data_IF_126259404962
#
_entry.id   IF_126259404962
#
_cell.length_a   1.000
_cell.length_b   1.000
_cell.length_c   1.000
_cell.angle_alpha   90.00
_cell.angle_beta   90.00
_cell.angle_gamma   90.00
#
_symmetry.space_group_name_H-M   'P 1'
#
loop_
_entity.id
_entity.type
_entity.pdbx_description
1 polymer ?
#
# COMPACT_ATOMS: atom_id res chain seq x y z
N UNK A 1 22.41 3.65 8.95
CA UNK A 1 23.08 3.66 7.99
C UNK A 1 21.37 4.67 7.50
N UNK A 2 22.41 5.81 6.92
CA UNK A 2 21.14 6.60 6.17
C UNK A 2 20.54 5.77 4.77
N UNK A 3 19.71 5.81 4.17
CA UNK A 3 19.82 5.10 2.92
C UNK A 3 19.54 6.29 1.73
N UNK A 4 20.41 6.10 0.87
CA UNK A 4 20.22 7.04 -0.14
C UNK A 4 19.00 7.25 -0.72
N UNK A 5 18.79 8.82 -0.48
CA UNK A 5 17.61 9.24 -0.72
C UNK A 5 17.05 9.21 -1.98
N UNK A 6 17.64 9.04 -3.02
CA UNK A 6 17.38 8.35 -4.66
C UNK A 6 17.13 6.84 -4.42
N UNK A 7 17.66 5.95 -3.69
CA UNK A 7 17.10 4.89 -3.39
C UNK A 7 16.02 4.49 -2.69
N UNK A 8 15.98 5.40 -1.85
CA UNK A 8 14.52 5.86 -0.73
C UNK A 8 12.77 5.76 -1.51
N UNK A 9 13.48 6.84 -2.66
CA UNK A 9 12.63 7.29 -3.57
C UNK A 9 12.06 6.50 -4.60
N UNK A 10 13.14 5.60 -4.85
CA UNK A 10 13.03 4.24 -6.08
C UNK A 10 12.08 3.56 -5.77
N UNK A 11 12.59 2.82 -4.66
CA UNK A 11 11.53 2.08 -3.83
C UNK A 11 10.13 2.28 -3.32
N UNK A 12 10.21 3.06 -3.61
CA UNK A 12 8.64 4.20 -2.91
C UNK A 12 7.72 4.18 -3.80
N UNK A 13 7.94 4.07 -5.47
CA UNK A 13 7.81 4.20 -6.73
C UNK A 13 7.48 2.76 -7.36
N UNK A 14 8.49 1.97 -6.83
CA UNK A 14 8.02 0.30 -7.66
C UNK A 14 6.96 -0.52 -6.13
N UNK A 15 7.24 -0.31 -4.99
CA UNK A 15 5.99 -0.38 -3.64
C UNK A 15 4.67 0.18 -4.34
N UNK A 16 5.03 1.64 -4.18
CA UNK A 16 3.41 1.94 -4.66
C UNK A 16 2.36 1.37 -5.68
N UNK A 17 3.50 1.31 -6.95
CA UNK A 17 2.79 0.70 -8.04
C UNK A 17 2.17 -0.66 -7.86
N UNK A 18 3.16 -1.45 -7.36
CA UNK A 18 3.28 -2.61 -6.87
C UNK A 18 1.77 -2.79 -6.18
N UNK A 19 1.76 -2.29 -5.16
CA UNK A 19 0.11 -2.16 -4.27
C UNK A 19 -1.19 -1.42 -4.74
N UNK A 20 -0.96 -0.59 -5.67
CA UNK A 20 -1.61 0.32 -6.79
C UNK A 20 -1.77 -0.91 -7.91
N UNK A 21 -1.37 -1.79 -8.57
CA UNK A 21 -2.06 -2.55 -9.49
C UNK A 21 -2.76 -3.95 -8.31
N UNK A 22 -2.04 -4.07 -7.03
CA UNK A 22 -2.91 -5.26 -6.66
C UNK A 22 -4.58 -4.46 -6.06
N UNK A 23 -4.83 -3.26 -5.81
CA UNK A 23 -5.74 -2.76 -5.78
C UNK A 23 -6.53 -2.63 -6.62
N UNK A 24 -6.14 -2.11 -7.94
CA UNK A 24 -7.11 -2.12 -8.94
C UNK A 24 -7.25 -3.84 -9.68
N UNK A 25 -6.39 -4.78 -9.33
CA UNK A 25 -6.99 -5.97 -10.22
C UNK A 25 -8.00 -6.47 -8.73
N UNK A 26 -7.77 -6.15 -7.64
CA UNK A 26 -8.65 -6.32 -5.87
C UNK A 26 -10.33 -6.05 -6.59
N UNK A 27 -10.35 -4.84 -7.12
CA UNK A 27 -11.39 -4.12 -7.20
C UNK A 27 -12.07 -5.04 -8.30
N UNK A 28 -11.34 -5.04 -9.34
CA UNK A 28 -12.20 -5.88 -10.70
C UNK A 28 -12.11 -7.29 -10.67
N UNK A 29 -11.60 -8.28 -9.73
CA UNK A 29 -11.71 -9.45 -10.40
C UNK A 29 -12.20 -10.43 -8.40
N UNK A 30 -11.70 -9.21 -7.59
CA UNK A 30 -12.43 -10.14 -6.27
C UNK A 30 -13.20 -9.63 -5.56
N UNK A 31 -13.04 -8.30 -4.63
CA UNK A 31 -13.97 -7.68 -4.00
C UNK A 31 -13.74 -5.93 -3.73
N UNK A 32 -14.47 -5.22 -4.25
CA UNK A 32 -14.43 -3.33 -4.48
C UNK A 32 -14.51 -3.29 -3.33
N UNK A 33 -14.44 -3.25 -1.63
CA UNK A 33 -14.26 -3.09 -0.71
C UNK A 33 -12.65 -2.79 -0.29
N UNK A 34 -12.04 -4.08 -0.31
CA UNK A 34 -10.02 -4.41 -0.25
C UNK A 34 -9.96 -3.78 -1.07
N UNK A 35 -10.60 -3.61 -2.46
CA UNK A 35 -9.82 -2.97 -3.55
C UNK A 35 -9.23 -1.30 -3.13
N UNK A 36 -10.45 -0.41 -2.83
CA UNK A 36 -10.45 0.76 -2.36
C UNK A 36 -9.25 1.08 -1.36
N UNK A 37 -9.47 -0.04 -0.10
CA UNK A 37 -8.57 0.24 0.46
C UNK A 37 -6.89 0.05 0.07
N UNK A 38 -6.59 -0.93 -0.89
CA UNK A 38 -5.46 -1.09 -1.04
C UNK A 38 -4.96 0.65 -2.47
N UNK A 39 -6.04 0.77 -2.97
CA UNK A 39 -5.64 2.05 -3.47
C UNK A 39 -5.21 3.71 -3.16
N UNK A 40 -6.29 3.29 -1.81
CA UNK A 40 -5.79 4.93 -0.73
C UNK A 40 -4.37 3.85 -0.02
N UNK A 41 -4.16 3.14 -0.09
CA UNK A 41 -2.55 2.52 1.05
C UNK A 41 -1.85 3.11 -0.45
N UNK A 42 -1.86 2.55 -1.63
CA UNK A 42 -0.84 3.06 -2.50
C UNK A 42 -0.48 4.29 -2.18
N UNK A 43 -1.15 5.45 -2.09
CA UNK A 43 -1.03 6.63 -2.15
C UNK A 43 -0.08 6.89 -1.14
N UNK A 44 -0.09 6.77 -0.03
CA UNK A 44 0.86 6.39 1.28
C UNK A 44 2.38 5.90 0.74
N UNK A 45 2.14 5.32 -0.17
CA UNK A 45 4.27 4.68 -0.71
C UNK A 45 4.74 5.86 -1.58
N UNK A 46 3.78 6.23 -2.19
CA UNK A 46 4.27 7.52 -3.57
C UNK A 46 5.29 8.19 -2.75
N UNK A 47 6.38 8.86 -2.98
CA UNK A 47 7.34 9.90 -2.61
C UNK A 47 6.60 11.25 -2.80
N UNK A 48 5.93 11.61 -3.90
CA UNK A 48 5.20 13.10 -3.61
C UNK A 48 3.68 13.25 -2.92
N UNK A 49 3.08 12.02 -2.02
CA UNK A 49 2.39 12.06 -0.83
C UNK A 49 3.19 12.07 0.16
N UNK A 50 4.12 11.23 0.30
CA UNK A 50 4.94 11.73 1.42
C UNK A 50 5.44 13.09 1.61
N UNK A 51 5.70 13.84 0.76
CA UNK A 51 6.19 15.09 0.86
C UNK A 51 4.47 16.31 1.25
N UNK A 52 3.60 15.85 0.69
CA UNK A 52 2.78 16.08 0.57
C UNK A 52 1.71 15.95 1.94
N UNK A 53 2.30 15.21 3.14
CA UNK A 53 1.43 14.59 4.12
C UNK A 53 2.35 15.25 5.19
N UNK A 54 4.11 15.36 4.75
CA UNK A 54 5.01 16.23 5.81
C UNK A 54 4.74 17.53 5.99
N UNK A 55 4.18 18.29 4.21
CA UNK A 55 3.50 20.00 4.42
C UNK A 55 2.61 20.47 5.13
N UNK A 56 1.49 19.28 5.07
CA UNK A 56 -0.35 19.29 5.47
C UNK A 56 -0.08 18.91 6.61
N UNK A 57 0.66 17.87 7.36
CA UNK A 57 0.23 17.27 8.37
C UNK A 57 1.70 17.53 9.42
N UNK A 58 2.40 17.88 9.16
CA UNK A 58 3.96 17.64 9.67
C UNK A 58 4.54 16.37 9.98
N UNK A 59 3.79 15.51 9.87
CA UNK A 59 4.38 13.99 10.18
C UNK A 59 4.66 13.12 8.60
N UNK A 60 5.77 12.47 8.63
CA UNK A 60 6.23 11.74 7.36
C UNK A 60 5.88 10.25 8.09
N UNK A 61 5.41 9.27 7.37
CA UNK A 61 5.28 8.03 7.50
C UNK A 61 6.22 7.38 8.04
N UNK A 62 6.50 6.60 9.05
CA UNK A 62 7.77 5.87 9.54
C UNK A 62 7.94 4.90 8.79
N UNK A 63 8.96 3.99 8.46
CA UNK A 63 9.06 2.86 7.46
C UNK A 63 8.87 1.37 8.13
N UNK A 64 8.80 1.52 9.46
CA UNK A 64 8.08 0.13 9.83
C UNK A 64 6.33 0.39 9.68
N UNK A 65 5.53 1.73 9.55
CA UNK A 65 4.14 1.29 9.43
C UNK A 65 3.99 1.21 8.36
N UNK A 66 5.16 1.74 7.17
CA UNK A 66 4.76 0.84 5.65
C UNK A 66 4.80 -0.61 5.52
N UNK A 67 5.78 -0.92 6.11
CA UNK A 67 6.23 -2.68 6.26
C UNK A 67 5.24 -3.16 7.02
N UNK A 68 4.45 -2.70 8.09
CA UNK A 68 3.31 -3.27 8.94
C UNK A 68 1.52 -3.46 7.53
N UNK A 69 1.66 -2.05 7.55
CA UNK A 69 0.97 -2.13 6.38
C UNK A 69 0.93 -3.32 4.88
N UNK A 70 1.77 -3.57 4.12
CA UNK A 70 2.52 -4.60 3.38
C UNK A 70 2.21 -5.63 3.90
N UNK A 71 2.42 -6.10 5.13
CA UNK A 71 2.20 -7.26 5.43
C UNK A 71 0.27 -7.51 5.71
N UNK A 72 0.10 -6.29 6.20
CA UNK A 72 -1.43 -6.75 6.08
C UNK A 72 -2.04 -6.93 4.82
N UNK A 73 -1.82 -5.81 4.03
CA UNK A 73 -2.59 -5.87 2.59
C UNK A 73 -1.89 -7.25 1.81
N UNK A 74 -0.64 -8.44 2.87
CA UNK A 74 -0.81 -9.34 1.72
C UNK A 74 -1.91 -10.43 2.62
N UNK A 75 -1.66 -10.43 4.00
CA UNK A 75 -2.41 -11.02 4.75
C UNK A 75 -3.71 -10.91 4.30
N UNK A 76 -4.69 -9.92 4.18
CA UNK A 76 -5.72 -9.53 3.54
C UNK A 76 -5.96 -10.28 2.19
N UNK A 77 -5.32 -9.91 1.39
CA UNK A 77 -4.96 -10.62 0.11
C UNK A 77 -5.50 -12.29 0.27
N UNK A 78 -4.58 -12.51 0.88
CA UNK A 78 -4.56 -14.38 1.01
C UNK A 78 -5.93 -14.60 1.68
N UNK A 79 -5.74 -14.19 2.92
CA UNK A 79 -7.18 -14.67 4.17
C UNK A 79 -8.57 -13.92 3.37
N UNK A 80 -8.93 -13.22 2.52
CA UNK A 80 -10.28 -12.86 1.84
C UNK A 80 -10.17 -13.77 0.47
N UNK A 81 -9.15 -14.02 -0.25
CA UNK A 81 -9.58 -15.78 -0.88
C UNK A 81 -9.75 -16.80 -0.14
N UNK A 82 -9.78 -16.85 1.43
CA UNK A 82 -10.05 -18.20 1.88
C UNK A 82 -11.56 -17.65 2.50
N UNK A 83 -11.85 -16.66 2.72
CA UNK A 83 -13.33 -16.37 3.41
C UNK A 83 -14.11 -16.38 2.36
N UNK A 84 -14.09 -15.75 1.36
CA UNK A 84 -14.87 -15.84 0.19
C UNK A 84 -14.99 -17.50 -0.20
N UNK A 85 -14.13 -18.19 0.24
CA UNK A 85 -14.39 -20.20 -0.29
C UNK A 85 -15.01 -20.37 0.19
N UNK A 86 -15.58 -19.95 1.79
CA UNK A 86 -16.16 -20.59 3.22
C UNK A 86 -17.63 -19.94 3.39
N UNK A 87 -18.06 -18.72 2.51
CA UNK A 87 -18.96 -18.33 2.28
C UNK A 87 -20.19 -18.43 1.25
N UNK A 88 -19.32 -19.56 -0.05
CA UNK A 88 -20.14 -20.06 -0.82
C UNK A 88 -21.46 -21.29 -0.14
#
# INVERSE_FOLDING_TARGET
MYANPIVGNISGWVFGLAVLTVGLLNMFLIHLVPGIVYLLLSLSYFPPANVFLRKKFGFSIPLAVKFILAIIIIMFTLGVSDLGDMID
#
